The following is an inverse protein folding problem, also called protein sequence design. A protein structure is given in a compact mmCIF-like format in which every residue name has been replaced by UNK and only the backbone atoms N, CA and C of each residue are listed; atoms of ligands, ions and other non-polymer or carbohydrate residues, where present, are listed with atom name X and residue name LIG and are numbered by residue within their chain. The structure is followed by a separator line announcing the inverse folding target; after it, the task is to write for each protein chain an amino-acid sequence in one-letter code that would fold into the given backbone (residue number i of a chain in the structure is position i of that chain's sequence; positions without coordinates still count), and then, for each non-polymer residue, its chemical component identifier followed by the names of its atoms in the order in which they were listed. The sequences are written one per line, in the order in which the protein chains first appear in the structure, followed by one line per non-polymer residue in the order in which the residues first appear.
data_IF_569591586703
#
_entry.id   IF_569591586703
#
_cell.length_a   1.000
_cell.length_b   1.000
_cell.length_c   1.000
_cell.angle_alpha   90.00
_cell.angle_beta   90.00
_cell.angle_gamma   90.00
#
_symmetry.space_group_name_H-M   'P 1'
#
loop_
_entity.id
_entity.type
_entity.pdbx_description
1 polymer ?
#
# COMPACT_ATOMS: atom_id res chain seq x y z
N UNK A 1 42.96 -27.83 3.94
CA UNK A 1 43.12 -26.45 4.12
C UNK A 1 42.15 -25.56 3.76
N UNK A 2 41.39 -25.45 4.52
CA UNK A 2 39.56 -25.37 4.42
C UNK A 2 39.15 -24.03 3.99
N UNK A 3 38.62 -24.21 2.27
CA UNK A 3 38.27 -23.27 2.19
C UNK A 3 36.72 -22.61 2.68
N UNK A 4 37.12 -21.88 3.65
CA UNK A 4 35.84 -21.40 4.36
C UNK A 4 35.07 -20.01 3.18
N UNK A 5 34.65 -20.91 2.20
CA UNK A 5 33.13 -20.30 1.57
C UNK A 5 32.33 -19.55 2.40
N UNK A 6 32.68 -18.02 2.76
CA UNK A 6 31.99 -16.89 3.11
C UNK A 6 30.86 -17.04 2.45
N UNK A 7 29.73 -17.42 2.80
CA UNK A 7 28.09 -17.07 2.28
C UNK A 7 28.17 -15.65 2.64
N UNK A 8 28.65 -15.09 0.94
CA UNK A 8 27.93 -13.70 1.03
C UNK A 8 26.54 -13.41 0.95
N UNK A 9 26.10 -13.49 1.89
CA UNK A 9 24.61 -13.83 2.65
C UNK A 9 24.54 -11.93 1.69
N UNK A 10 23.25 -11.78 0.54
CA UNK A 10 22.77 -10.55 0.28
C UNK A 10 22.66 -9.70 1.25
N UNK A 11 23.86 -8.63 1.37
CA UNK A 11 23.63 -7.65 2.34
C UNK A 11 22.53 -6.82 2.34
N UNK A 12 22.27 -6.57 3.55
CA UNK A 12 20.35 -5.93 4.16
C UNK A 12 21.26 -5.02 3.24
N UNK A 13 19.90 -4.15 2.85
CA UNK A 13 19.50 -2.65 2.02
C UNK A 13 19.44 -1.42 4.05
N UNK A 14 20.36 -1.02 4.18
CA UNK A 14 20.05 -0.35 5.30
C UNK A 14 19.30 0.89 5.34
N UNK A 15 19.41 1.36 3.85
CA UNK A 15 18.60 2.68 3.22
C UNK A 15 16.76 2.10 3.30
N UNK A 16 16.82 0.71 2.78
CA UNK A 16 15.07 0.19 3.11
C UNK A 16 14.48 0.22 4.42
N UNK A 17 15.72 -0.06 5.13
CA UNK A 17 15.32 -0.74 6.30
C UNK A 17 14.88 0.95 7.16
N UNK A 18 15.86 1.48 7.25
CA UNK A 18 15.69 3.26 7.70
C UNK A 18 14.82 4.03 6.78
N UNK A 19 14.39 3.62 5.73
CA UNK A 19 13.12 3.78 5.23
C UNK A 19 11.61 3.65 5.78
N UNK A 20 11.73 2.89 5.56
CA UNK A 20 10.50 1.79 6.66
C UNK A 20 10.43 2.25 8.09
N UNK A 21 11.28 2.88 8.71
CA UNK A 21 11.51 3.42 10.09
C UNK A 21 11.08 4.39 10.42
N UNK A 22 11.28 5.51 9.18
CA UNK A 22 11.03 6.56 8.43
C UNK A 22 9.27 7.05 8.46
N UNK A 23 8.96 5.49 8.14
CA UNK A 23 7.25 6.04 7.72
C UNK A 23 6.77 5.13 9.11
N UNK A 24 7.70 4.55 9.43
CA UNK A 24 6.36 3.74 10.95
C UNK A 24 6.38 5.20 11.86
N UNK A 25 7.68 5.65 12.11
CA UNK A 25 7.86 6.93 13.39
C UNK A 25 7.02 8.29 12.54
N UNK A 26 6.87 8.94 11.49
CA UNK A 26 5.44 9.49 11.07
C UNK A 26 4.13 9.26 11.04
N UNK A 27 4.14 7.61 11.08
CA UNK A 27 3.11 7.08 11.39
C UNK A 27 2.41 7.46 12.45
N UNK A 28 3.59 7.07 13.52
CA UNK A 28 2.87 7.29 15.15
C UNK A 28 2.56 8.40 15.77
N UNK A 29 3.80 9.74 15.11
CA UNK A 29 3.73 10.86 15.02
C UNK A 29 2.27 11.37 14.78
N UNK A 30 1.77 11.15 13.50
CA UNK A 30 0.87 11.54 12.94
C UNK A 30 -0.78 11.35 13.63
N UNK A 31 -0.83 9.93 14.12
CA UNK A 31 -2.11 9.35 14.50
C UNK A 31 -2.08 9.88 16.40
N UNK A 32 -0.52 10.10 17.01
CA UNK A 32 -0.74 10.58 18.48
C UNK A 32 -0.15 12.03 18.43
N UNK A 33 -0.73 13.15 18.11
CA UNK A 33 -0.16 14.63 18.39
C UNK A 33 -0.41 15.29 19.16
N UNK A 34 -0.71 14.36 20.57
CA UNK A 34 -1.43 14.52 22.08
C UNK A 34 -2.65 15.45 21.75
N UNK A 35 -2.55 16.31 21.04
CA UNK A 35 -3.70 16.91 20.61
C UNK A 35 -4.35 17.37 19.11
N UNK A 36 -5.65 17.28 18.58
CA UNK A 36 -6.03 17.48 17.64
C UNK A 36 -6.10 19.03 17.56
N UNK A 37 -6.00 20.20 18.70
CA UNK A 37 -6.31 21.66 17.80
C UNK A 37 -5.06 22.29 17.06
N UNK A 38 -5.96 22.51 15.83
CA UNK A 38 -4.94 23.12 14.62
C UNK A 38 -3.93 24.42 15.39
N UNK A 39 -4.57 24.71 16.64
CA UNK A 39 -3.52 25.76 17.15
C UNK A 39 -2.18 25.84 17.61
N UNK A 40 -2.43 24.58 17.97
CA UNK A 40 -1.13 23.71 18.95
C UNK A 40 -0.08 23.01 18.00
N UNK A 41 -1.10 21.98 17.26
CA UNK A 41 -0.64 20.73 16.17
C UNK A 41 -0.07 21.39 15.16
N UNK A 42 1.12 21.21 14.44
CA UNK A 42 1.73 21.51 12.92
C UNK A 42 0.53 21.16 11.59
N UNK A 43 0.22 22.13 11.04
CA UNK A 43 -0.40 21.52 10.05
C UNK A 43 -0.08 20.38 9.42
N UNK A 44 1.49 20.50 8.95
CA UNK A 44 1.75 19.37 8.41
C UNK A 44 1.80 18.23 9.03
N UNK A 45 1.15 17.85 10.16
CA UNK A 45 0.88 16.51 10.75
C UNK A 45 -0.48 16.18 10.71
N UNK A 46 -1.53 17.24 10.50
CA UNK A 46 -2.69 17.00 9.97
C UNK A 46 -2.96 16.36 8.95
N UNK A 47 -4.25 15.62 8.63
CA UNK A 47 -5.16 15.71 7.35
C UNK A 47 -5.10 16.66 6.57
N UNK A 48 -4.99 16.84 5.19
CA UNK A 48 -5.68 18.04 4.66
C UNK A 48 -7.35 17.98 4.89
N UNK A 49 -7.83 19.26 4.91
CA UNK A 49 -9.53 19.39 4.82
C UNK A 49 -10.41 18.49 3.96
N UNK A 50 -9.48 18.71 2.26
CA UNK A 50 -10.21 18.41 1.46
C UNK A 50 -9.15 18.44 -0.12
N UNK A 51 -8.84 19.25 -0.27
CA UNK A 51 -7.80 19.55 -1.41
C UNK A 51 -6.94 20.04 -0.71
N UNK A 52 -5.44 19.24 -1.01
CA UNK A 52 -4.15 19.68 -0.15
C UNK A 52 -3.33 18.15 -0.36
N UNK A 53 -2.18 18.39 0.02
CA UNK A 53 -1.20 17.38 -0.06
C UNK A 53 -0.50 17.59 1.65
N UNK A 54 -0.23 17.04 2.85
CA UNK A 54 0.10 16.99 4.15
C UNK A 54 1.23 15.95 4.13
N UNK A 55 2.31 15.58 5.37
CA UNK A 55 3.14 15.25 5.34
C UNK A 55 2.11 14.07 6.03
N UNK A 56 0.87 13.99 6.63
CA UNK A 56 0.06 12.90 7.22
C UNK A 56 -0.29 11.94 5.50
N UNK A 57 -1.00 12.64 4.63
CA UNK A 57 -1.25 12.09 3.79
C UNK A 57 -0.11 11.00 2.87
N UNK A 58 1.18 11.68 2.70
CA UNK A 58 1.95 11.04 2.42
C UNK A 58 2.59 9.62 2.85
N UNK A 59 1.98 9.08 4.58
CA UNK A 59 2.53 8.21 5.10
C UNK A 59 2.39 7.33 4.75
N UNK A 60 1.01 6.53 4.49
CA UNK A 60 0.10 5.60 3.54
C UNK A 60 1.13 5.45 2.41
N UNK A 61 0.91 6.05 1.23
CA UNK A 61 2.14 5.86 0.07
C UNK A 61 3.36 5.66 0.32
N UNK A 62 4.26 5.89 1.63
CA UNK A 62 5.35 5.58 1.64
C UNK A 62 5.51 3.89 2.05
N UNK A 63 4.36 4.27 3.09
CA UNK A 63 4.52 2.14 3.26
C UNK A 63 3.83 1.52 1.96
N UNK A 64 3.03 1.76 1.15
CA UNK A 64 2.79 0.56 -0.11
C UNK A 64 4.51 0.96 -0.99
N UNK A 65 5.17 1.83 -1.40
CA UNK A 65 6.11 2.04 -1.78
C UNK A 65 7.67 1.25 -1.59
N UNK A 66 7.48 1.23 0.26
CA UNK A 66 8.70 0.43 0.92
C UNK A 66 7.96 -0.95 0.59
N UNK A 67 6.93 -1.31 0.74
CA UNK A 67 6.63 -3.05 0.37
C UNK A 67 6.97 -3.01 -0.56
N UNK A 68 6.64 -2.30 -1.67
CA UNK A 68 6.80 -2.47 -3.32
C UNK A 68 8.03 -2.71 -3.29
N UNK A 69 8.84 -1.88 -2.93
CA UNK A 69 10.89 -1.94 -3.01
C UNK A 69 11.42 -3.36 -2.31
N UNK A 70 10.67 -3.56 -1.42
CA UNK A 70 11.03 -5.04 -0.96
C UNK A 70 10.79 -6.41 -1.34
N UNK A 71 9.73 -6.39 -2.38
CA UNK A 71 9.28 -7.44 -2.95
C UNK A 71 10.70 -8.20 -3.92
N UNK A 72 10.93 -7.85 -4.62
CA UNK A 72 12.65 -8.08 -5.10
C UNK A 72 13.73 -9.03 -4.53
N UNK A 73 13.67 -7.98 -3.78
CA UNK A 73 14.60 -9.28 -2.39
C UNK A 73 14.33 -9.88 -1.66
N UNK A 74 12.73 -9.71 -1.43
CA UNK A 74 12.13 -11.04 -0.72
C UNK A 74 11.81 -12.06 -1.82
N UNK A 75 12.12 -11.65 -3.02
CA UNK A 75 11.87 -12.98 -3.70
C UNK A 75 13.35 -13.85 -4.32
N UNK A 76 14.17 -12.32 -4.86
CA UNK A 76 15.48 -13.01 -5.24
C UNK A 76 15.71 -14.43 -3.64
N UNK A 77 15.89 -14.05 -2.13
CA UNK A 77 16.10 -15.01 -1.37
C UNK A 77 15.01 -16.33 -1.77
N UNK A 78 14.12 -16.07 -2.39
CA UNK A 78 13.25 -17.63 -1.86
C UNK A 78 13.71 -18.85 -3.29
N UNK A 79 14.13 -17.52 -4.13
CA UNK A 79 14.73 -17.87 -5.49
C UNK A 79 15.80 -18.85 -5.21
N UNK A 80 17.08 -18.05 -4.20
CA UNK A 80 18.23 -18.95 -4.10
C UNK A 80 18.12 -20.63 -2.97
N UNK A 81 17.19 -20.58 -2.21
CA UNK A 81 17.01 -21.56 -1.63
C UNK A 81 15.60 -22.42 -2.58
N UNK A 82 15.81 -22.25 -3.53
CA UNK A 82 14.77 -22.98 -4.57
C UNK A 82 13.52 -23.51 -4.27
N UNK A 83 12.83 -22.39 -3.40
CA UNK A 83 11.18 -22.60 -2.83
C UNK A 83 10.36 -22.54 -4.24
N UNK A 84 9.29 -23.41 -4.06
CA UNK A 84 8.60 -23.87 -5.56
C UNK A 84 7.90 -22.56 -5.75
N UNK A 85 7.36 -22.48 -6.98
CA UNK A 85 6.25 -20.94 -7.09
C UNK A 85 4.84 -21.39 -6.06
N UNK A 86 4.61 -22.56 -5.95
CA UNK A 86 3.27 -22.30 -5.42
C UNK A 86 3.68 -22.09 -3.76
N UNK A 87 4.68 -22.90 -3.77
CA UNK A 87 5.01 -22.36 -1.77
C UNK A 87 5.31 -20.73 -1.60
N UNK A 88 6.22 -20.21 -2.75
CA UNK A 88 6.27 -18.87 -2.54
C UNK A 88 4.64 -18.17 -2.91
N UNK A 89 3.93 -18.28 -3.59
CA UNK A 89 2.52 -17.59 -3.96
C UNK A 89 1.95 -18.17 -2.17
N UNK A 90 1.35 -19.47 -1.51
CA UNK A 90 1.24 -19.67 -0.31
C UNK A 90 2.29 -18.85 0.78
N UNK A 91 2.94 -18.44 0.58
CA UNK A 91 3.76 -17.69 1.38
C UNK A 91 3.43 -15.97 1.73
N UNK A 92 3.24 -15.59 0.19
CA UNK A 92 2.64 -14.33 0.01
C UNK A 92 0.82 -14.19 0.55
N UNK A 93 0.42 -15.46 0.28
CA UNK A 93 -1.25 -15.44 0.59
C UNK A 93 -1.53 -15.49 2.67
N UNK A 94 -0.38 -16.16 2.70
CA UNK A 94 -0.46 -15.85 4.46
C UNK A 94 -0.07 -15.31 4.96
N UNK A 95 0.93 -14.15 4.50
CA UNK A 95 1.61 -12.90 5.08
C UNK A 95 0.21 -12.00 4.85
N UNK A 96 -0.41 -11.41 3.60
CA UNK A 96 -2.05 -11.24 3.42
C UNK A 96 -2.76 -11.19 4.02
N UNK A 97 -2.88 -12.45 4.30
CA UNK A 97 -3.72 -13.45 5.46
C UNK A 97 -3.65 -12.70 7.01
N UNK A 98 -2.83 -13.01 7.26
CA UNK A 98 -2.07 -12.32 8.09
C UNK A 98 -2.32 -11.04 9.07
N UNK A 99 -2.22 -9.99 8.04
CA UNK A 99 -2.30 -8.77 7.84
C UNK A 99 -3.59 -8.27 7.91
N UNK A 100 -4.28 -8.97 7.48
CA UNK A 100 -5.90 -8.57 7.08
C UNK A 100 -6.39 -9.45 8.10
N UNK A 101 -6.01 -10.45 9.28
CA UNK A 101 -7.02 -10.96 10.43
C UNK A 101 -6.67 -10.23 11.37
N UNK A 102 -4.99 -9.68 11.68
CA UNK A 102 -4.89 -8.76 12.54
C UNK A 102 -5.47 -7.17 12.44
N UNK A 103 -5.65 -6.49 11.46
CA UNK A 103 -6.46 -5.76 11.37
C UNK A 103 -8.30 -5.80 11.86
N UNK A 104 -8.72 -6.50 11.14
CA UNK A 104 -9.83 -7.25 12.04
C UNK A 104 -9.69 -7.64 13.06
N UNK A 105 -9.21 -8.16 14.21
CA UNK A 105 -8.83 -8.82 14.99
C UNK A 105 -8.56 -7.34 15.76
N UNK A 106 -7.88 -6.50 15.38
CA UNK A 106 -7.86 -5.28 16.87
C UNK A 106 -8.81 -3.83 16.56
N UNK A 107 -9.22 -4.06 15.50
CA UNK A 107 -10.91 -3.41 14.94
C UNK A 107 -11.78 -3.89 16.24
N UNK A 108 -12.08 -5.67 16.10
CA UNK A 108 -13.13 -6.05 17.19
C UNK A 108 -13.00 -5.74 18.07
N UNK A 109 -11.89 -6.55 19.32
CA UNK A 109 -11.45 -5.75 19.74
C UNK A 109 -11.45 -4.69 20.60
N UNK A 110 -11.35 -3.68 19.64
CA UNK A 110 -11.50 -2.18 20.03
C UNK A 110 -13.07 -1.70 20.05
N UNK A 111 -14.06 -2.41 19.45
CA UNK A 111 -15.61 -2.71 18.84
C UNK A 111 -16.08 -3.25 20.07
N UNK A 112 -15.42 -4.22 20.35
CA UNK A 112 -16.13 -5.52 21.56
C UNK A 112 -17.25 -6.16 20.84
N UNK A 113 -17.05 -6.32 19.28
CA UNK A 113 -17.73 -7.00 18.73
C UNK A 113 -17.24 -7.56 16.91
N UNK A 114 -17.18 -8.03 16.76
CA UNK A 114 -17.02 -9.00 15.57
C UNK A 114 -16.87 -8.50 14.35
N UNK A 115 -16.18 -7.65 14.00
CA UNK A 115 -16.66 -6.99 12.88
C UNK A 115 -15.01 -6.73 11.76
N UNK A 116 -16.00 -7.58 10.48
CA UNK A 116 -15.06 -7.13 9.47
C UNK A 116 -14.98 -6.28 8.72
N UNK A 117 -13.67 -5.41 8.91
CA UNK A 117 -13.52 -3.80 8.43
C UNK A 117 -12.39 -4.19 7.61
N UNK A 118 -12.71 -3.28 6.85
CA UNK A 118 -11.39 -2.82 5.55
C UNK A 118 -10.53 -1.94 5.58
N UNK A 119 -9.50 -2.10 6.78
CA UNK A 119 -8.51 -0.83 7.05
C UNK A 119 -7.56 -0.74 6.71
N UNK A 120 -6.67 -0.03 7.07
CA UNK A 120 -4.76 0.08 6.64
C UNK A 120 -4.06 -1.22 6.36
N UNK A 121 -4.47 -1.94 7.33
CA UNK A 121 -3.58 -3.71 7.13
C UNK A 121 -3.86 -4.51 6.66
N UNK A 122 -5.60 -4.44 5.95
CA UNK A 122 -6.03 -5.01 5.34
C UNK A 122 -5.77 -4.56 3.68
N UNK A 123 -5.29 -3.70 3.98
CA UNK A 123 -5.56 -2.86 2.14
C UNK A 123 -3.94 -2.88 1.77
N UNK A 124 -2.98 -2.83 2.76
CA UNK A 124 -1.83 -3.29 2.09
C UNK A 124 -1.29 -5.08 2.60
N UNK A 125 -2.15 -5.64 3.19
CA UNK A 125 -1.92 -7.27 2.72
C UNK A 125 -2.94 -7.38 1.25
N UNK A 126 -3.89 -7.08 1.36
CA UNK A 126 -4.12 -7.45 -0.32
C UNK A 126 -3.21 -6.82 -1.53
N UNK A 127 -3.38 -5.20 -1.37
CA UNK A 127 -2.56 -4.45 -2.10
C UNK A 127 -0.68 -5.57 -2.37
N UNK A 128 -0.05 -5.37 -1.35
CA UNK A 128 1.24 -6.62 -1.71
C UNK A 128 0.80 -7.93 -2.36
N UNK A 129 -0.58 -8.80 -2.30
CA UNK A 129 -0.71 -9.83 -2.65
C UNK A 129 -0.92 -9.37 -4.25
N UNK A 130 -1.71 -8.58 -4.27
CA UNK A 130 -2.24 -8.16 -6.13
C UNK A 130 -0.95 -8.17 -6.96
N UNK A 131 -0.16 -6.97 -6.17
CA UNK A 131 1.28 -6.68 -6.69
C UNK A 131 2.18 -8.23 -6.59
N UNK A 132 2.61 -8.72 -5.89
CA UNK A 132 2.83 -9.73 -5.64
C UNK A 132 3.08 -10.73 -6.76
N UNK A 133 1.34 -11.13 -7.45
CA UNK A 133 0.83 -12.10 -8.54
C UNK A 133 1.49 -11.28 -9.90
N UNK A 134 1.96 -10.24 -9.76
CA UNK A 134 2.03 -9.25 -11.16
C UNK A 134 3.91 -9.43 -11.18
N UNK A 135 4.76 -10.20 -10.05
CA UNK A 135 6.02 -10.12 -9.89
C UNK A 135 6.63 -11.14 -11.05
N UNK A 136 5.94 -11.98 -11.46
CA UNK A 136 6.67 -13.02 -13.04
C UNK A 136 6.79 -11.94 -14.14
N UNK A 137 5.99 -10.83 -14.30
CA UNK A 137 5.72 -9.92 -15.27
C UNK A 137 7.53 -9.18 -15.67
N UNK A 138 7.35 -9.14 -16.86
CA UNK A 138 8.42 -8.20 -16.96
C UNK A 138 8.49 -6.76 -16.34
N UNK A 139 9.20 -6.00 -16.18
CA UNK A 139 9.65 -4.70 -15.69
C UNK A 139 8.74 -3.51 -16.83
N UNK A 140 8.59 -3.55 -17.83
CA UNK A 140 7.65 -3.01 -19.10
C UNK A 140 6.20 -3.28 -18.29
N UNK A 141 5.86 -4.47 -18.84
CA UNK A 141 4.27 -4.54 -18.46
C UNK A 141 4.10 -4.01 -16.65
N UNK A 142 4.95 -4.59 -16.05
CA UNK A 142 4.34 -4.19 -14.54
C UNK A 142 4.57 -2.41 -14.93
N UNK A 143 4.90 -1.32 -15.37
CA UNK A 143 5.17 -0.31 -15.43
C UNK A 143 3.88 0.22 -16.40
N UNK A 144 3.85 -0.17 -17.47
CA UNK A 144 2.49 -0.10 -18.13
C UNK A 144 1.14 -0.56 -17.51
N UNK A 145 0.99 -1.42 -17.03
CA UNK A 145 -0.26 -1.32 -15.67
C UNK A 145 -0.19 -0.65 -14.67
N UNK A 146 0.74 -0.20 -14.02
CA UNK A 146 1.28 0.74 -13.30
C UNK A 146 0.43 1.98 -13.78
N UNK A 147 1.09 2.31 -14.70
CA UNK A 147 0.63 3.84 -15.66
C UNK A 147 -0.91 3.35 -15.87
N UNK A 148 -1.44 2.54 -16.93
CA UNK A 148 -2.62 2.18 -17.22
C UNK A 148 -3.89 2.12 -15.89
N UNK A 149 -3.33 1.59 -14.93
CA UNK A 149 -4.19 1.91 -13.46
C UNK A 149 -4.16 3.81 -13.00
N UNK A 150 -3.56 4.15 -13.29
CA UNK A 150 -3.87 5.80 -12.53
C UNK A 150 -4.44 6.63 -13.95
N UNK A 151 -4.47 5.78 -15.15
CA UNK A 151 -5.72 6.43 -16.33
C UNK A 151 -6.22 6.31 -15.90
N UNK A 152 -7.18 4.79 -15.71
CA UNK A 152 -8.42 4.24 -15.24
C UNK A 152 -8.82 5.15 -14.17
N UNK A 153 -7.63 4.87 -13.06
CA UNK A 153 -8.32 6.10 -12.02
C UNK A 153 -8.84 7.36 -12.73
N UNK A 154 -8.16 7.82 -13.03
CA UNK A 154 -8.47 9.40 -13.51
C UNK A 154 -9.40 9.14 -14.11
N UNK A 155 -9.85 8.33 -15.27
CA UNK A 155 -11.23 7.96 -16.12
C UNK A 155 -12.44 8.19 -15.26
N UNK A 156 -12.15 7.17 -13.80
CA UNK A 156 -13.33 6.92 -13.27
C UNK A 156 -13.54 8.13 -12.43
N UNK A 157 -12.88 8.89 -12.17
CA UNK A 157 -13.27 10.20 -11.49
C UNK A 157 -13.91 11.12 -12.78
N UNK A 158 -13.22 11.07 -13.63
CA UNK A 158 -13.50 12.36 -14.69
C UNK A 158 -15.00 12.08 -15.41
N UNK A 159 -15.00 10.81 -15.46
CA UNK A 159 -16.52 10.27 -16.74
C UNK A 159 -17.54 9.61 -16.15
N UNK A 160 -17.23 8.92 -14.58
CA UNK A 160 -18.66 8.08 -13.99
C UNK A 160 -19.45 9.38 -13.68
N UNK A 161 -20.77 9.10 -13.69
CA UNK A 161 -21.96 9.32 -13.56
C UNK A 161 -22.60 8.74 -12.68
N UNK A 162 -23.13 9.54 -11.32
CA UNK A 162 -24.07 8.45 -10.67
C UNK A 162 -25.36 9.72 -9.75
N UNK A 163 -26.12 9.32 -9.30
CA UNK A 163 -27.25 10.24 -8.14
C UNK A 163 -26.03 10.97 -7.20
N UNK A 164 -26.21 11.74 -7.24
CA UNK A 164 -24.96 12.80 -6.55
C UNK A 164 -23.97 13.05 -6.99
N UNK A 165 -23.43 12.58 -7.80
CA UNK A 165 -22.00 12.75 -8.40
C UNK A 165 -22.06 13.67 -9.69
N UNK A 166 -21.50 14.66 -9.74
CA UNK A 166 -20.94 15.15 -10.95
C UNK A 166 -19.44 15.00 -11.35
N UNK A 167 -19.72 14.77 -12.83
CA UNK A 167 -18.83 14.16 -13.53
C UNK A 167 -17.27 15.71 -13.79
N UNK A 168 -16.22 14.82 -13.34
CA UNK A 168 -15.56 15.65 -12.97
C UNK A 168 -15.15 16.51 -11.81
N UNK A 169 -16.23 16.43 -10.98
CA UNK A 169 -15.84 16.69 -9.66
C UNK A 169 -14.89 16.09 -8.75
N UNK A 170 -13.95 16.11 -8.60
CA UNK A 170 -13.11 16.25 -7.30
C UNK A 170 -13.62 16.74 -5.81
N UNK A 171 -15.04 17.11 -5.61
CA UNK A 171 -15.59 17.28 -4.56
C UNK A 171 -15.93 16.45 -3.34
N UNK A 172 -15.76 16.89 -1.69
CA UNK A 172 -16.01 15.49 -1.09
C UNK A 172 -16.99 14.70 -0.97
N UNK A 173 -18.12 15.38 -1.53
CA UNK A 173 -19.64 14.60 -1.46
C UNK A 173 -20.17 14.35 -2.76
N UNK A 174 -19.50 14.69 -3.64
CA UNK A 174 -19.93 14.66 -5.04
C UNK A 174 -18.75 13.55 -5.78
N UNK A 175 -18.28 13.05 -5.30
CA UNK A 175 -16.70 12.34 -6.10
C UNK A 175 -17.40 10.91 -6.94
N UNK A 176 -16.46 10.45 -7.78
CA UNK A 176 -17.10 9.11 -8.14
C UNK A 176 -16.71 8.06 -7.26
N UNK A 177 -15.56 8.14 -6.74
CA UNK A 177 -14.95 7.42 -5.87
C UNK A 177 -15.88 6.75 -4.57
N UNK A 178 -16.74 7.75 -3.79
CA UNK A 178 -17.22 7.19 -3.06
C UNK A 178 -18.75 6.59 -3.70
N UNK A 179 -18.98 7.39 -4.42
CA UNK A 179 -20.52 6.55 -5.12
C UNK A 179 -20.16 5.06 -5.37
N UNK A 180 -19.06 4.84 -6.47
CA UNK A 180 -18.50 3.48 -6.39
C UNK A 180 -18.30 2.54 -5.02
N UNK A 181 -17.59 2.95 -4.16
CA UNK A 181 -17.15 2.58 -3.09
C UNK A 181 -18.71 1.95 -2.37
N UNK A 182 -19.56 3.43 -2.08
CA UNK A 182 -21.13 2.83 -1.81
C UNK A 182 -22.19 1.72 -2.25
N UNK A 183 -21.65 1.93 -3.46
CA UNK A 183 -22.34 0.59 -4.51
C UNK A 183 -21.66 -0.50 -4.53
N UNK A 184 -20.93 -0.71 -4.53
CA UNK A 184 -19.91 -1.75 -3.92
C UNK A 184 -19.71 -2.08 -2.57
N UNK A 185 -19.85 -1.84 -1.30
CA UNK A 185 -19.77 -2.24 -0.22
C UNK A 185 -21.10 -1.29 0.08
N UNK A 186 -21.14 -1.78 1.78
CA UNK A 186 -22.06 -0.87 2.38
C UNK A 186 -21.63 -0.05 2.59
N UNK A 187 -22.16 0.95 3.31
CA UNK A 187 -22.26 2.44 3.26
C UNK A 187 -21.46 3.29 4.89
N UNK A 188 -21.01 2.22 5.14
CA UNK A 188 -20.42 2.51 6.31
C UNK A 188 -19.00 2.87 6.13
N UNK A 189 -18.57 1.78 4.92
CA UNK A 189 -17.11 1.98 4.48
C UNK A 189 -16.77 2.64 3.06
N UNK A 190 -17.09 3.65 3.34
CA UNK A 190 -16.87 4.76 2.69
C UNK A 190 -15.65 5.24 1.60
N UNK A 191 -14.54 4.04 1.72
CA UNK A 191 -13.02 4.98 1.13
C UNK A 191 -12.65 3.21 0.47
N UNK A 192 -12.90 2.06 0.29
CA UNK A 192 -12.22 0.87 -0.04
C UNK A 192 -11.64 0.27 -0.91
N UNK A 193 -12.61 0.16 -1.69
CA UNK A 193 -11.67 -0.86 -3.04
C UNK A 193 -11.32 -0.13 -4.33
N UNK A 194 -12.06 0.77 -4.61
CA UNK A 194 -11.42 1.93 -5.45
C UNK A 194 -10.32 2.57 -5.77
N UNK A 195 -10.25 3.12 -4.39
CA UNK A 195 -9.01 3.49 -3.91
C UNK A 195 -8.27 3.27 -3.64
N UNK A 196 -7.92 1.59 -3.86
CA UNK A 196 -6.80 0.86 -4.18
C UNK A 196 -6.34 0.72 -5.64
N UNK A 197 -6.85 0.95 -6.73
CA UNK A 197 -6.40 1.15 -8.13
C UNK A 197 -4.95 2.22 -7.91
N UNK A 198 -4.63 3.74 -7.25
CA UNK A 198 -3.71 4.42 -7.18
C UNK A 198 -2.78 3.82 -5.90
N UNK A 199 -3.26 2.49 -5.57
CA UNK A 199 -2.17 1.71 -4.19
C UNK A 199 -1.49 0.75 -5.17
N UNK A 200 -2.12 -0.07 -5.57
CA UNK A 200 -1.37 -1.05 -6.72
C UNK A 200 -0.21 0.06 -7.62
N UNK A 201 -0.79 1.04 -7.88
CA UNK A 201 0.49 1.62 -8.65
C UNK A 201 1.45 1.84 -7.63
N UNK A 202 1.18 2.78 -6.86
CA UNK A 202 2.09 3.03 -5.64
C UNK A 202 3.18 1.86 -5.57
N UNK A 203 2.51 0.58 -5.47
CA UNK A 203 3.42 -0.64 -4.55
C UNK A 203 4.24 -0.80 -6.08
N UNK A 204 3.77 -0.80 -7.25
CA UNK A 204 4.32 -0.86 -8.48
C UNK A 204 5.54 -0.45 -8.66
N UNK A 205 5.36 0.79 -8.62
CA UNK A 205 6.32 2.29 -8.14
C UNK A 205 7.45 1.73 -7.54
N UNK A 206 7.10 0.93 -6.37
CA UNK A 206 8.21 0.55 -5.42
C UNK A 206 8.92 -0.54 -5.99
N UNK A 207 8.22 -1.20 -6.66
CA UNK A 207 8.70 -2.69 -7.08
C UNK A 207 10.07 -2.60 -8.06
N UNK A 208 9.47 -1.25 -9.11
CA UNK A 208 9.98 -1.16 -10.17
C UNK A 208 11.40 -0.55 -9.91
N UNK A 209 11.43 0.38 -8.55
CA UNK A 209 12.78 0.85 -8.07
C UNK A 209 13.34 -0.52 -6.93
N UNK A 210 12.87 -1.16 -6.50
CA UNK A 210 13.50 -1.90 -6.13
C UNK A 210 14.59 -2.85 -6.76
N UNK A 211 13.69 -3.24 -8.14
CA UNK A 211 14.59 -3.89 -9.58
C UNK A 211 15.28 -3.25 -9.99
N UNK A 212 15.52 -1.95 -10.05
CA UNK A 212 16.51 -1.04 -10.44
C UNK A 212 17.84 -0.96 -9.50
N UNK A 213 17.24 -0.98 -7.82
CA UNK A 213 18.39 -1.09 -7.28
C UNK A 213 19.04 -2.32 -6.88
N UNK A 214 18.62 -3.37 -7.65
CA UNK A 214 18.78 -4.55 -7.40
C UNK A 214 19.60 -4.91 -8.63
N UNK A 215 20.09 -4.49 -9.69
CA UNK A 215 20.36 -4.40 -11.10
C UNK A 215 21.64 -3.32 -11.02
N UNK A 216 21.84 -2.47 -9.69
CA UNK A 216 22.87 -1.56 -9.94
C UNK A 216 23.46 -1.85 -8.85
N UNK A 217 23.20 -3.18 -7.99
CA UNK A 217 24.57 -3.24 -7.19
C UNK A 217 25.43 -4.03 -7.82
#
# INVERSE_FOLDING_TARGET
MNDEGFLVGTPRLTSLDAFRGFAIAGMLLVNNPGTWDPTVVPRLLMHAEWHGCTFADLIFPFFLFAVGMAMPFSEAKKLEHAVPAWKRIGIAARRAAVLYLLGAFLKSASLNTPVLHFGILQRIGVLYFIVYLLLPLKARWQAAIGVALLFVWWAILAFVNGPGVVPGSFERDMNAAQYLDSFILAPEDKETIVSMIPGISTVLAGLLTGRFLMNHR
#
